data_IF_228558476175
#
_entry.id   IF_228558476175
#
_cell.length_a   1.000
_cell.length_b   1.000
_cell.length_c   1.000
_cell.angle_alpha   90.00
_cell.angle_beta   90.00
_cell.angle_gamma   90.00
#
_symmetry.space_group_name_H-M   'P 1'
#
loop_
_entity.id
_entity.type
_entity.pdbx_description
1 polymer ?
#
# COMPACT_ATOMS: atom_id res chain seq x y z
N UNK A 1 3.01 -0.86 20.71
CA UNK A 1 2.86 0.38 20.05
C UNK A 1 2.93 0.19 18.62
N UNK A 2 1.24 0.61 18.17
CA UNK A 2 1.11 0.29 16.89
C UNK A 2 1.21 1.02 15.74
N UNK A 3 2.66 0.27 14.69
CA UNK A 3 2.89 1.18 13.57
C UNK A 3 1.55 1.33 12.39
N UNK A 4 0.96 2.85 11.89
CA UNK A 4 -0.25 2.77 11.58
C UNK A 4 0.46 3.39 9.93
N UNK A 5 0.27 2.11 9.17
CA UNK A 5 0.72 2.00 7.37
C UNK A 5 -0.31 2.53 6.52
N UNK A 6 -0.23 4.01 6.13
CA UNK A 6 -1.14 4.59 5.07
C UNK A 6 -0.99 4.86 3.68
N UNK A 7 -1.19 4.62 2.73
CA UNK A 7 -1.79 4.85 0.92
C UNK A 7 -1.92 6.39 0.45
N UNK A 8 -1.18 6.34 -0.57
CA UNK A 8 -1.29 7.94 -1.33
C UNK A 8 -2.33 7.87 -2.31
N UNK A 9 -2.22 8.69 -3.01
CA UNK A 9 -3.01 8.89 -4.48
C UNK A 9 -2.47 10.36 -5.28
N UNK A 10 -2.47 10.39 -6.58
CA UNK A 10 -2.61 11.28 -7.20
C UNK A 10 -2.83 11.18 -8.32
N UNK A 11 -3.75 12.51 -9.79
CA UNK A 11 -4.02 12.21 -10.42
C UNK A 11 -3.41 12.50 -11.65
N UNK A 12 -3.68 11.72 -12.63
CA UNK A 12 -2.97 11.25 -13.98
C UNK A 12 -2.09 12.89 -14.73
N UNK A 13 -3.42 13.56 -15.01
CA UNK A 13 -3.55 14.93 -15.45
C UNK A 13 -2.44 16.06 -15.21
N UNK A 14 -2.20 15.76 -13.34
CA UNK A 14 -1.34 16.79 -12.56
C UNK A 14 0.18 16.15 -12.69
N UNK A 15 -0.09 14.54 -12.99
CA UNK A 15 1.89 14.24 -12.84
C UNK A 15 2.30 14.04 -14.81
N UNK A 16 1.24 14.38 -15.73
CA UNK A 16 2.49 14.07 -16.63
C UNK A 16 1.98 15.69 -17.27
N UNK A 17 1.15 16.19 -16.81
CA UNK A 17 1.83 17.89 -16.80
C UNK A 17 3.14 18.59 -16.08
N UNK A 18 3.45 17.65 -14.75
CA UNK A 18 4.32 17.84 -13.95
C UNK A 18 5.78 17.54 -14.38
N UNK A 19 5.47 16.29 -14.96
CA UNK A 19 6.88 15.37 -16.01
C UNK A 19 7.12 16.39 -16.77
N UNK A 20 6.44 16.85 -17.66
CA UNK A 20 6.72 17.58 -19.67
C UNK A 20 7.12 19.10 -18.79
N UNK A 21 6.66 19.71 -17.89
CA UNK A 21 6.96 20.79 -17.28
C UNK A 21 8.64 21.51 -16.56
N UNK A 22 9.45 19.80 -16.19
CA UNK A 22 10.26 20.34 -15.50
C UNK A 22 11.29 20.33 -16.43
N UNK A 23 11.73 21.10 -17.48
CA UNK A 23 12.69 21.94 -17.90
C UNK A 23 12.71 23.45 -17.55
N UNK A 24 11.78 24.16 -17.39
CA UNK A 24 11.88 24.82 -16.62
C UNK A 24 10.77 25.51 -15.34
N UNK A 25 11.69 26.71 -14.21
CA UNK A 25 10.71 27.05 -12.68
C UNK A 25 9.08 27.02 -12.39
N UNK A 26 9.37 26.58 -11.27
CA UNK A 26 7.99 26.44 -10.33
C UNK A 26 7.55 27.95 -10.96
N UNK A 27 5.83 27.45 -10.94
CA UNK A 27 4.60 27.87 -10.91
C UNK A 27 3.44 27.11 -10.37
N UNK A 28 2.72 28.05 -9.46
CA UNK A 28 1.90 27.03 -8.55
C UNK A 28 0.38 26.36 -9.24
N UNK A 29 0.51 25.21 -8.86
CA UNK A 29 -0.71 24.46 -9.77
C UNK A 29 -2.19 24.99 -8.90
N UNK A 30 -3.12 24.93 -9.34
CA UNK A 30 -4.86 25.60 -9.06
C UNK A 30 -5.41 24.63 -8.69
N UNK A 31 -6.46 25.03 -7.86
CA UNK A 31 -7.64 24.96 -6.67
C UNK A 31 -8.57 23.53 -7.34
N UNK A 32 -9.02 22.74 -7.30
CA UNK A 32 -9.98 21.79 -6.83
C UNK A 32 -10.89 21.32 -5.81
N UNK A 33 -11.98 22.20 -5.10
CA UNK A 33 -12.70 21.71 -4.09
C UNK A 33 -13.16 20.01 -4.09
N UNK A 34 -12.51 19.37 -3.75
CA UNK A 34 -13.72 18.05 -3.45
C UNK A 34 -14.50 17.92 -1.95
N UNK A 35 -15.42 18.16 -1.66
CA UNK A 35 -16.62 18.11 -1.16
C UNK A 35 -16.69 16.81 -0.86
N UNK A 36 -16.72 15.86 0.06
CA UNK A 36 -17.63 15.27 0.99
C UNK A 36 -16.21 14.04 1.04
N UNK A 37 -16.16 13.75 3.02
CA UNK A 37 -15.47 12.56 3.43
C UNK A 37 -15.30 10.94 2.14
N UNK A 38 -13.95 10.72 2.23
CA UNK A 38 -13.24 9.68 1.92
C UNK A 38 -12.16 10.50 1.00
N UNK A 39 -10.94 10.24 0.95
CA UNK A 39 -9.41 10.25 0.16
C UNK A 39 -8.54 9.68 1.76
N UNK A 40 -7.96 8.47 1.19
CA UNK A 40 -7.14 8.42 0.03
C UNK A 40 -6.67 6.98 -0.52
N UNK A 41 -7.38 6.59 -1.90
CA UNK A 41 -6.74 5.61 -1.77
C UNK A 41 -7.24 5.49 -3.41
N UNK A 42 -6.54 5.65 -4.33
CA UNK A 42 -6.23 5.65 -5.57
C UNK A 42 -5.02 5.73 -6.71
N UNK A 43 -3.90 4.51 -6.03
CA UNK A 43 -3.05 4.50 -6.94
C UNK A 43 -3.17 3.48 -8.25
N UNK A 44 -3.71 2.80 -8.22
CA UNK A 44 -4.17 1.48 -9.12
C UNK A 44 -4.96 1.63 -10.14
N UNK A 45 -5.86 2.49 -10.97
CA UNK A 45 -6.06 2.72 -12.15
C UNK A 45 -4.68 2.70 -13.16
N UNK A 46 -3.78 3.81 -12.53
CA UNK A 46 -2.78 4.14 -13.38
C UNK A 46 -1.87 3.72 -14.11
N UNK A 47 -1.41 2.90 -13.03
CA UNK A 47 -0.40 1.61 -13.47
C UNK A 47 -0.56 0.71 -14.32
N UNK A 48 -1.52 0.09 -15.07
CA UNK A 48 -2.08 -0.74 -15.96
C UNK A 48 -1.97 0.08 -17.06
N UNK A 49 -2.05 1.22 -17.09
CA UNK A 49 -2.14 2.22 -19.08
C UNK A 49 -0.73 2.98 -18.46
N UNK A 50 0.05 2.48 -17.85
CA UNK A 50 1.32 2.60 -17.76
C UNK A 50 2.61 1.84 -18.20
N UNK A 51 1.86 0.42 -18.34
CA UNK A 51 2.30 -0.81 -18.42
C UNK A 51 2.78 -0.57 -20.45
N UNK A 52 2.05 -0.30 -21.08
CA UNK A 52 2.23 -0.43 -22.77
C UNK A 52 3.02 0.72 -23.29
N UNK A 53 4.15 1.61 -22.67
CA UNK A 53 4.71 2.18 -23.28
C UNK A 53 5.92 2.60 -22.50
N UNK A 54 6.29 2.24 -21.58
CA UNK A 54 7.48 2.36 -20.54
C UNK A 54 8.15 0.43 -20.26
N UNK A 55 8.69 -0.27 -20.94
CA UNK A 55 9.29 -1.51 -20.88
C UNK A 55 10.74 -0.79 -20.45
N UNK A 56 11.39 -1.75 -20.10
CA UNK A 56 12.90 -1.42 -19.22
C UNK A 56 13.21 -0.42 -18.01
N UNK A 57 12.81 -1.53 -17.05
CA UNK A 57 13.57 -1.09 -15.58
C UNK A 57 13.41 -0.09 -14.81
N UNK A 58 12.63 -0.12 -13.93
CA UNK A 58 11.83 0.67 -13.19
C UNK A 58 12.03 -0.21 -11.74
N UNK A 59 12.89 -0.41 -11.18
CA UNK A 59 12.85 -0.94 -9.61
C UNK A 59 11.85 -0.42 -8.69
N UNK A 60 11.39 -1.03 -7.69
CA UNK A 60 10.23 -0.74 -7.27
C UNK A 60 10.87 0.56 -6.27
N UNK A 61 12.04 0.45 -5.63
CA UNK A 61 12.75 1.78 -5.02
C UNK A 61 12.55 3.13 -6.34
N UNK A 62 12.67 3.02 -7.22
CA UNK A 62 12.65 4.57 -7.99
C UNK A 62 10.96 4.70 -8.62
N UNK A 63 9.74 3.76 -8.31
CA UNK A 63 8.67 4.19 -8.21
C UNK A 63 8.43 4.27 -7.04
N UNK A 64 8.94 4.21 -6.15
CA UNK A 64 8.22 4.75 -4.37
C UNK A 64 8.94 5.65 -4.65
N UNK A 65 10.03 6.79 -4.86
CA UNK A 65 10.62 8.03 -4.94
C UNK A 65 9.89 8.98 -5.71
N UNK A 66 9.66 8.50 -7.30
CA UNK A 66 8.26 9.28 -7.67
C UNK A 66 7.19 9.31 -7.01
N UNK A 67 6.85 8.12 -6.21
CA UNK A 67 5.49 8.68 -5.50
C UNK A 67 5.49 9.24 -4.57
N UNK A 68 6.65 9.42 -3.69
CA UNK A 68 6.48 10.34 -2.62
C UNK A 68 6.63 11.65 -3.04
N UNK A 69 7.74 12.12 -4.15
CA UNK A 69 7.60 12.98 -4.56
C UNK A 69 6.32 14.09 -5.48
N UNK A 70 4.98 13.35 -5.39
CA UNK A 70 4.14 14.02 -5.87
C UNK A 70 3.08 13.71 -4.84
N UNK A 71 3.44 13.85 -3.61
CA UNK A 71 2.37 13.80 -2.28
C UNK A 71 2.35 14.93 -1.67
N UNK A 72 1.04 15.21 -1.75
CA UNK A 72 0.97 16.65 -0.89
C UNK A 72 0.43 16.28 0.56
N UNK A 73 0.88 16.16 1.59
CA UNK A 73 0.98 15.82 2.85
C UNK A 73 0.01 16.77 3.46
N UNK A 74 -0.69 18.03 3.36
CA UNK A 74 -1.88 19.19 3.53
C UNK A 74 -2.76 18.66 3.42
N UNK A 75 -3.37 17.81 2.26
CA UNK A 75 -4.32 16.96 1.90
C UNK A 75 -4.86 15.88 2.84
N UNK A 76 -3.47 14.89 3.27
CA UNK A 76 -4.22 13.82 4.10
C UNK A 76 -4.77 14.09 5.32
N UNK A 77 -5.82 12.95 4.85
CA UNK A 77 -6.84 12.99 6.30
C UNK A 77 -6.30 12.50 7.52
N UNK A 78 -5.69 12.44 8.83
CA UNK A 78 -4.67 11.87 9.77
C UNK A 78 -6.25 10.58 10.33
N UNK A 79 -5.21 9.22 10.37
CA UNK A 79 -6.31 7.93 10.10
C UNK A 79 -6.58 7.31 11.93
N UNK A 80 -5.38 8.38 12.81
CA UNK A 80 -5.21 8.10 13.92
C UNK A 80 -6.78 8.96 14.90
N UNK A 81 -6.77 9.85 14.30
CA UNK A 81 -7.12 11.17 14.74
C UNK A 81 -8.49 11.99 14.16
N UNK A 82 -8.34 11.54 12.50
CA UNK A 82 -8.93 12.27 11.32
C UNK A 82 -9.07 13.81 10.69
N UNK A 83 -8.31 14.68 11.81
CA UNK A 83 -7.77 15.62 11.47
C UNK A 83 -7.13 15.86 9.77
N UNK A 84 -7.04 16.74 9.31
CA UNK A 84 -6.59 16.70 7.85
C UNK A 84 -5.12 17.69 8.26
N UNK A 85 -4.41 17.78 7.26
CA UNK A 85 -3.29 18.40 6.86
C UNK A 85 -2.79 18.66 7.84
N UNK A 86 -2.46 17.85 8.80
CA UNK A 86 -1.48 18.95 10.19
C UNK A 86 -0.19 17.39 10.33
N UNK A 87 0.81 17.43 9.12
CA UNK A 87 1.07 16.27 9.05
C UNK A 87 2.63 16.95 8.58
N UNK A 88 3.65 16.79 9.31
CA UNK A 88 4.95 16.81 8.88
C UNK A 88 5.78 15.67 8.26
N UNK A 89 6.66 15.49 6.99
CA UNK A 89 8.19 15.07 6.75
C UNK A 89 8.90 14.31 8.45
N UNK A 90 8.82 13.05 8.56
CA UNK A 90 9.36 12.43 9.58
C UNK A 90 10.63 11.29 9.15
N UNK A 91 11.76 11.60 9.39
CA UNK A 91 12.24 10.35 9.26
C UNK A 91 12.26 9.56 7.92
N UNK A 92 13.03 8.58 8.33
CA UNK A 92 12.60 7.02 7.52
C UNK A 92 12.95 5.96 8.38
N UNK A 93 13.01 4.56 7.91
CA UNK A 93 13.05 3.66 8.14
C UNK A 93 13.08 2.61 6.90
N UNK A 94 14.42 2.03 6.90
CA UNK A 94 15.08 0.78 5.51
C UNK A 94 13.86 -0.52 6.38
N UNK A 95 13.51 -1.29 4.83
CA UNK A 95 13.18 -2.69 4.86
C UNK A 95 13.39 -3.25 3.12
N UNK A 96 13.83 -4.22 3.81
CA UNK A 96 13.80 -4.95 2.66
C UNK A 96 12.58 -5.66 2.24
N UNK A 97 12.16 -5.62 0.91
CA UNK A 97 11.09 -6.13 0.49
C UNK A 97 11.04 -6.79 -0.94
N UNK A 98 10.22 -7.31 -0.80
CA UNK A 98 10.03 -8.80 -2.06
C UNK A 98 8.89 -8.29 -2.98
N UNK A 99 9.47 -8.32 -3.98
CA UNK A 99 8.56 -7.51 -5.33
C UNK A 99 8.89 -7.80 -6.54
N UNK A 100 8.16 -8.96 -6.97
CA UNK A 100 7.96 -9.91 -8.24
C UNK A 100 9.54 -10.57 -8.62
N UNK A 101 9.62 -11.57 -7.30
CA UNK A 101 10.82 -12.13 -6.97
C UNK A 101 11.95 -11.91 -6.79
N UNK A 102 12.22 -10.14 -6.87
CA UNK A 102 13.20 -9.12 -6.10
C UNK A 102 13.05 -8.76 -5.03
N UNK A 103 14.43 -9.06 -4.39
CA UNK A 103 14.30 -8.68 -3.02
C UNK A 103 15.00 -7.17 -3.16
N UNK A 104 14.36 -6.23 -2.96
CA UNK A 104 15.23 -4.50 -3.07
C UNK A 104 15.37 -3.86 -1.28
N UNK A 105 15.98 -3.14 -1.09
CA UNK A 105 15.75 -2.19 -0.02
C UNK A 105 14.97 -1.25 -0.22
N UNK A 106 14.15 -0.82 0.58
CA UNK A 106 13.68 0.54 0.38
C UNK A 106 13.28 1.16 1.30
N UNK A 107 13.74 2.57 1.85
CA UNK A 107 13.77 3.61 2.36
C UNK A 107 12.14 4.05 2.61
N UNK A 108 11.45 3.86 3.75
CA UNK A 108 9.88 4.44 4.02
C UNK A 108 10.24 5.28 4.64
N UNK A 109 9.50 6.18 3.63
CA UNK A 109 9.40 7.43 4.78
C UNK A 109 8.32 7.74 5.24
N UNK A 110 8.19 7.84 6.46
CA UNK A 110 7.20 8.61 7.95
C UNK A 110 6.89 9.78 7.64
N UNK A 111 5.72 9.96 7.97
CA UNK A 111 4.91 11.25 8.39
C UNK A 111 4.65 11.49 10.03
N UNK A 112 4.84 12.59 10.50
CA UNK A 112 3.89 12.62 12.01
C UNK A 112 2.73 13.57 12.09
N UNK A 113 2.20 13.25 12.64
CA UNK A 113 0.29 13.98 13.02
C UNK A 113 1.05 15.02 14.05
N UNK A 114 0.81 16.12 13.60
CA UNK A 114 1.08 17.13 14.93
C UNK A 114 0.19 17.15 16.01
N UNK A 115 -1.04 16.58 15.36
CA UNK A 115 -2.50 17.13 16.60
C UNK A 115 -2.48 15.74 17.01
N UNK A 116 -2.05 14.67 16.74
CA UNK A 116 -2.50 13.22 17.58
C UNK A 116 -1.06 12.89 18.01
N UNK A 117 0.13 13.09 17.54
CA UNK A 117 1.08 13.04 18.14
C UNK A 117 1.75 11.64 17.49
N UNK A 118 1.32 10.69 16.47
CA UNK A 118 1.38 9.93 15.96
C UNK A 118 2.75 9.44 14.58
N UNK A 119 3.42 8.67 14.71
CA UNK A 119 3.98 8.95 13.25
C UNK A 119 3.31 7.42 12.72
N UNK A 120 3.07 7.86 11.08
CA UNK A 120 2.79 6.89 9.97
C UNK A 120 3.59 6.92 9.11
N UNK A 121 3.51 5.29 8.67
CA UNK A 121 3.78 5.17 7.45
C UNK A 121 3.53 5.51 6.20
N UNK A 122 4.52 6.33 5.17
CA UNK A 122 3.52 5.79 3.71
C UNK A 122 4.21 4.95 2.68
N UNK A 123 3.23 3.87 2.73
CA UNK A 123 3.08 3.24 1.43
C UNK A 123 2.47 2.82 0.66
N UNK A 124 2.60 1.88 -0.37
CA UNK A 124 2.24 2.04 -1.62
C UNK A 124 1.19 0.81 -1.80
N UNK A 125 0.57 1.12 -2.25
CA UNK A 125 -0.77 -0.24 -2.56
C UNK A 125 -0.35 -1.99 -2.76
N UNK A 126 1.04 -1.88 -3.25
CA UNK A 126 1.32 -3.07 -3.31
C UNK A 126 2.03 -3.63 -2.38
N UNK A 127 2.49 -2.63 -0.82
CA UNK A 127 2.66 -3.06 0.58
C UNK A 127 1.83 -3.31 1.31
N UNK A 128 2.29 -4.60 1.68
CA UNK A 128 1.31 -4.93 2.93
C UNK A 128 1.98 -4.73 4.43
N UNK A 129 1.55 -3.95 5.13
CA UNK A 129 1.87 -3.46 6.53
C UNK A 129 2.76 -4.76 7.13
N UNK A 130 3.59 -4.31 7.44
CA UNK A 130 4.78 -5.33 8.54
C UNK A 130 5.31 -6.32 7.68
N UNK A 131 4.86 -6.46 6.72
CA UNK A 131 5.14 -7.49 5.22
C UNK A 131 6.19 -7.26 4.84
N UNK A 132 7.13 -8.09 4.52
CA UNK A 132 8.55 -7.88 3.82
C UNK A 132 8.18 -8.57 2.11
N UNK A 133 6.89 -8.93 2.38
CA UNK A 133 6.11 -9.44 0.83
C UNK A 133 5.18 -8.47 0.16
N UNK A 134 5.20 -8.64 -1.15
CA UNK A 134 3.99 -7.73 -1.85
C UNK A 134 2.30 -8.25 -1.57
N UNK A 135 1.89 -7.02 -1.70
CA UNK A 135 0.06 -7.67 -2.23
C UNK A 135 -0.01 -8.67 -2.92
N UNK A 136 0.43 -9.01 -4.20
CA UNK A 136 0.40 -10.29 -5.06
C UNK A 136 0.47 -11.29 -4.61
N UNK A 137 2.41 -11.17 -3.97
CA UNK A 137 2.89 -12.12 -3.06
C UNK A 137 1.65 -12.95 -2.42
N UNK A 138 0.91 -12.34 -1.13
CA UNK A 138 -0.06 -12.81 -0.06
C UNK A 138 -1.25 -13.10 -0.96
N UNK A 139 -1.58 -12.60 -2.28
CA UNK A 139 -2.81 -12.39 -3.06
C UNK A 139 -2.60 -14.42 -3.32
N UNK A 140 -1.39 -14.80 -3.94
CA UNK A 140 -1.11 -16.03 -4.17
C UNK A 140 -1.44 -17.05 -3.05
N UNK A 141 -0.40 -16.70 -2.24
CA UNK A 141 -0.23 -17.53 -1.09
C UNK A 141 -2.21 -17.90 -0.09
N UNK A 142 -2.64 -16.94 -0.18
CA UNK A 142 -4.21 -17.23 0.21
C UNK A 142 -5.47 -17.53 -0.45
N UNK A 143 -4.87 -17.28 -2.05
CA UNK A 143 -5.56 -18.24 -3.10
C UNK A 143 -5.43 -19.60 -3.22
N UNK A 144 -3.97 -20.06 -2.99
CA UNK A 144 -3.77 -21.87 -3.12
C UNK A 144 -5.21 -22.48 -2.54
N UNK A 145 -5.25 -23.28 -3.11
CA UNK A 145 -6.93 -24.06 -2.79
C UNK A 145 -6.18 -25.61 -1.93
N UNK A 146 -5.37 -26.10 -1.91
CA UNK A 146 -4.29 -26.98 -1.03
C UNK A 146 -2.88 -26.83 -1.15
N UNK A 147 -2.27 -27.81 0.27
CA UNK A 147 -0.61 -27.43 0.30
C UNK A 147 0.37 -27.93 -0.71
N UNK A 148 -0.55 -28.62 -1.86
CA UNK A 148 0.85 -28.88 -3.46
C UNK A 148 0.47 -27.36 -3.99
N UNK A 149 -0.56 -26.79 -4.06
CA UNK A 149 -0.17 -25.13 -4.70
C UNK A 149 0.66 -24.07 -4.28
N UNK A 150 0.13 -24.75 -2.47
CA UNK A 150 0.83 -24.10 -1.67
C UNK A 150 2.41 -23.94 -2.02
N UNK A 151 2.83 -25.02 -1.22
CA UNK A 151 4.13 -25.52 -1.87
C UNK A 151 4.87 -25.34 -2.91
N UNK A 152 4.00 -25.35 -4.26
CA UNK A 152 4.59 -24.94 -5.76
C UNK A 152 4.47 -23.58 -5.93
N UNK A 153 4.01 -22.91 -5.39
CA UNK A 153 3.70 -21.15 -5.14
C UNK A 153 5.05 -20.58 -3.83
N UNK A 154 5.60 -21.52 -2.97
CA UNK A 154 6.48 -21.23 -2.22
C UNK A 154 7.89 -21.49 -2.62
N UNK A 155 7.85 -22.17 -3.78
CA UNK A 155 8.95 -22.99 -4.69
C UNK A 155 9.22 -21.79 -5.59
N UNK A 156 8.52 -21.19 -6.77
CA UNK A 156 8.22 -20.59 -7.49
C UNK A 156 9.25 -18.82 -6.80
N UNK A 157 8.40 -18.64 -5.93
CA UNK A 157 9.01 -17.70 -4.93
C UNK A 157 10.43 -17.09 -4.55
N UNK A 158 10.74 -18.57 -4.26
CA UNK A 158 12.04 -18.88 -4.11
C UNK A 158 12.87 -17.97 -2.81
N UNK A 159 12.27 -17.35 -2.48
CA UNK A 159 12.89 -16.07 -1.36
C UNK A 159 12.40 -16.23 -0.27
N UNK A 160 11.18 -17.39 0.32
CA UNK A 160 10.47 -17.01 1.43
C UNK A 160 11.07 -18.69 2.26
N UNK A 161 10.42 -18.56 3.21
CA UNK A 161 10.73 -20.02 4.02
C UNK A 161 9.27 -20.92 3.97
N UNK A 162 9.21 -21.79 3.69
CA UNK A 162 8.16 -22.72 3.85
C UNK A 162 7.47 -21.93 5.00
N UNK A 163 7.20 -22.15 6.19
CA UNK A 163 7.01 -21.41 7.34
C UNK A 163 5.88 -20.36 7.59
N UNK A 164 7.24 -19.32 6.81
CA UNK A 164 6.74 -17.66 6.42
C UNK A 164 5.73 -17.79 5.63
N UNK A 165 5.50 -18.67 4.65
CA UNK A 165 4.00 -19.00 3.62
C UNK A 165 3.24 -19.82 4.59
N UNK A 166 3.18 -20.41 4.96
CA UNK A 166 2.25 -21.13 5.87
C UNK A 166 2.09 -20.17 7.35
N UNK A 167 2.52 -18.97 7.46
CA UNK A 167 2.10 -17.86 8.57
C UNK A 167 1.43 -17.05 8.07
N UNK A 168 1.55 -16.30 6.62
CA UNK A 168 1.11 -15.69 6.00
C UNK A 168 -0.27 -15.96 5.69
N UNK A 169 -0.54 -17.71 5.10
CA UNK A 169 -1.67 -18.07 5.03
C UNK A 169 -2.65 -18.07 6.35
N UNK A 170 -1.53 -18.96 7.18
CA UNK A 170 -2.63 -18.86 8.70
C UNK A 170 -3.15 -17.72 9.19
N UNK A 171 -2.60 -16.33 9.29
CA UNK A 171 -2.78 -15.04 10.07
C UNK A 171 -3.77 -14.71 8.81
N UNK A 172 -4.36 -14.88 7.75
CA UNK A 172 -5.08 -14.92 6.74
C UNK A 172 -6.60 -15.40 7.41
N UNK A 173 -6.34 -16.76 7.25
CA UNK A 173 -7.79 -17.51 7.70
C UNK A 173 -8.00 -17.49 8.90
N UNK A 174 -7.38 -16.80 9.72
CA UNK A 174 -7.56 -16.51 11.26
C UNK A 174 -7.84 -15.26 11.82
N UNK A 175 -7.37 -14.55 10.86
CA UNK A 175 -7.79 -12.55 11.24
C UNK A 175 -8.39 -11.88 9.82
N UNK A 176 -8.80 -12.53 8.68
CA UNK A 176 -8.82 -11.83 7.23
C UNK A 176 -10.38 -12.48 6.82
N UNK A 177 -10.57 -13.86 6.51
CA UNK A 177 -11.24 -14.48 5.47
C UNK A 177 -12.53 -14.04 5.95
N UNK A 178 -13.04 -14.29 6.89
CA UNK A 178 -14.46 -14.21 7.19
C UNK A 178 -14.51 -12.53 7.11
N UNK A 179 -14.17 -11.48 7.63
CA UNK A 179 -14.14 -10.39 6.93
C UNK A 179 -14.11 -9.95 5.50
N UNK A 180 -13.60 -10.47 4.99
CA UNK A 180 -13.15 -10.33 3.74
C UNK A 180 -14.56 -11.18 3.06
N UNK A 181 -15.11 -12.04 3.51
CA UNK A 181 -16.03 -12.64 2.83
C UNK A 181 -17.61 -12.23 3.41
N UNK A 182 -17.66 -11.56 4.43
CA UNK A 182 -18.82 -10.63 4.95
C UNK A 182 -19.08 -9.21 4.13
N UNK A 183 -17.98 -8.40 3.77
CA UNK A 183 -17.69 -7.49 2.97
C UNK A 183 -17.95 -7.98 1.48
N UNK A 184 -17.83 -9.41 0.71
CA UNK A 184 -17.73 -9.72 -0.61
C UNK A 184 -16.49 -9.24 -1.18
N UNK A 185 -16.03 -9.07 -0.53
CA UNK A 185 -14.16 -8.56 -1.07
C UNK A 185 -13.18 -9.20 -2.41
N UNK A 186 -13.82 -9.14 -3.89
CA UNK A 186 -12.21 -9.60 -4.61
C UNK A 186 -11.33 -9.33 -4.44
N UNK A 187 -10.68 -10.06 -4.98
CA UNK A 187 -9.03 -10.57 -4.74
C UNK A 187 -8.64 -9.66 -5.86
N UNK A 188 -8.40 -8.23 -6.44
CA UNK A 188 -7.90 -7.76 -7.53
C UNK A 188 -7.09 -6.87 -7.04
N UNK A 189 -6.04 -6.14 -7.80
CA UNK A 189 -5.60 -4.92 -7.37
C UNK A 189 -6.20 -4.08 -6.55
N UNK A 190 -7.84 -4.00 -6.51
CA UNK A 190 -8.56 -2.74 -6.03
C UNK A 190 -8.72 -3.56 -4.40
N UNK A 191 -8.24 -4.46 -4.30
CA UNK A 191 -8.11 -4.88 -2.52
C UNK A 191 -7.93 -4.18 -1.42
N UNK A 192 -6.90 -3.49 -1.62
CA UNK A 192 -6.43 -2.68 -0.63
C UNK A 192 -7.15 -1.81 -0.41
N UNK A 193 -7.92 -1.02 -1.61
CA UNK A 193 -8.88 -0.13 -1.12
C UNK A 193 -10.25 -0.74 -0.59
N UNK A 194 -10.52 -1.51 -1.05
CA UNK A 194 -11.79 -1.62 -0.72
C UNK A 194 -12.12 -2.77 1.01
N UNK A 195 -10.90 -2.98 1.00
CA UNK A 195 -10.30 -3.46 2.27
C UNK A 195 -10.71 -1.98 3.31
N UNK A 196 -9.91 -1.49 2.97
CA UNK A 196 -9.54 0.05 3.69
C UNK A 196 -11.06 0.86 4.27
N UNK A 197 -11.37 0.77 2.88
CA UNK A 197 -12.74 1.44 3.06
C UNK A 197 -13.95 0.79 3.59
N UNK A 198 -13.72 -0.61 3.93
CA UNK A 198 -14.59 -1.31 4.51
C UNK A 198 -14.73 -1.54 6.33
N UNK A 199 -13.26 -1.81 6.50
CA UNK A 199 -12.32 -1.30 7.65
C UNK A 199 -11.76 -0.49 8.18
N UNK A 200 -11.78 0.68 7.53
CA UNK A 200 -10.65 1.90 8.37
C UNK A 200 -9.26 0.69 8.26
N UNK A 201 -8.98 -0.33 8.00
CA UNK A 201 -7.67 -0.90 8.42
C UNK A 201 -7.34 -0.97 6.84
N UNK A 202 -5.77 -1.54 6.56
CA UNK A 202 -5.08 -2.08 5.18
C UNK A 202 -5.46 -3.16 6.04
N UNK A 203 -5.39 -4.32 4.52
CA UNK A 203 -5.27 -5.88 4.47
C UNK A 203 -4.11 -6.10 5.23
N UNK A 204 -4.45 -7.42 5.54
CA UNK A 204 -3.11 -8.26 7.19
C UNK A 204 -2.60 -7.03 7.83
N UNK A 205 -3.22 -6.11 8.11
CA UNK A 205 -3.00 -5.13 9.18
C UNK A 205 -2.94 -5.67 10.65
N UNK A 206 -4.37 -6.64 10.71
CA UNK A 206 -4.75 -7.19 12.44
C UNK A 206 -4.23 -8.17 12.48
N UNK A 207 -3.47 -8.54 13.48
CA UNK A 207 -2.76 -9.57 13.90
C UNK A 207 -3.52 -10.36 14.94
N UNK A 208 -3.93 -9.50 16.32
CA UNK A 208 -4.57 -9.68 17.34
C UNK A 208 -5.74 -10.28 17.75
N UNK A 209 -6.62 -9.23 16.85
CA UNK A 209 -8.41 -9.68 17.14
C UNK A 209 -8.41 -11.10 16.46
N UNK A 210 -8.73 -12.10 16.54
CA UNK A 210 -9.46 -12.90 15.69
C UNK A 210 -10.73 -12.40 15.09
N UNK A 211 -10.94 -13.55 14.28
CA UNK A 211 -12.10 -13.21 13.62
C UNK A 211 -13.34 -13.70 14.90
N UNK A 212 -13.86 -12.76 15.08
CA UNK A 212 -15.65 -12.85 15.78
C UNK A 212 -16.36 -11.97 14.95
N UNK A 213 -17.09 -13.28 14.39
CA UNK A 213 -18.49 -13.08 13.82
C UNK A 213 -19.59 -12.13 14.66
N UNK A 214 -19.44 -10.82 14.29
CA UNK A 214 -20.53 -9.88 15.64
C UNK A 214 -21.59 -9.20 14.30
#
# INVERSE_FOLDING_TARGET
>A
MQMLVFMLWINRKELLSKIKRRKSSCKTPIFFPLNSNYMVTKIIEEIKTFTEEICIKRTLKTIYAICLCTIEIHHIVCPSCGVVGEFIFWGYYTRMFVWEDILEEIRIQRIFCKSCRVTHSILLSCMVPYSRFSLSIHIRIVQCKDDQELFDTWYTIGCISFDRVRNIRSQYFKHWKERLTVLKIVFDERLVFRVFKGYGRQFMQIHATINSLV
#
